data_IF_889995033118
#
_entry.id   IF_889995033118
#
_cell.length_a   1.000
_cell.length_b   1.000
_cell.length_c   1.000
_cell.angle_alpha   90.00
_cell.angle_beta   90.00
_cell.angle_gamma   90.00
#
_symmetry.space_group_name_H-M   'P 1'
#
loop_
_entity.id
_entity.type
_entity.pdbx_description
1 polymer ?
#
# COMPACT_ATOMS: atom_id res chain seq x y z
N UNK A 1 -63.70 -11.46 17.47
CA UNK A 1 -63.15 -12.36 19.21
C UNK A 1 -62.09 -13.14 18.50
N UNK A 2 -61.06 -12.41 19.20
CA UNK A 2 -59.70 -13.38 19.48
C UNK A 2 -59.05 -14.02 20.89
N UNK A 3 -58.46 -15.40 21.16
CA UNK A 3 -57.35 -14.60 21.65
C UNK A 3 -56.54 -15.57 20.59
N UNK A 4 -55.03 -15.07 20.41
CA UNK A 4 -53.75 -14.74 20.92
C UNK A 4 -52.92 -15.97 21.54
N UNK A 5 -51.74 -16.00 20.84
CA UNK A 5 -51.11 -17.20 20.89
C UNK A 5 -49.44 -16.07 20.90
N UNK A 6 -48.76 -16.65 21.50
CA UNK A 6 -47.61 -15.56 22.67
C UNK A 6 -46.76 -15.68 21.02
N UNK A 7 -46.15 -14.32 20.96
CA UNK A 7 -44.42 -14.31 20.18
C UNK A 7 -43.57 -14.10 22.21
N UNK A 8 -41.98 -15.05 21.26
CA UNK A 8 -41.33 -15.03 22.44
C UNK A 8 -40.10 -14.62 21.45
N UNK A 9 -40.05 -13.31 21.35
CA UNK A 9 -38.57 -12.52 20.58
C UNK A 9 -37.21 -12.84 20.77
N UNK A 10 -36.56 -12.72 19.93
CA UNK A 10 -35.22 -13.06 19.87
C UNK A 10 -34.24 -11.40 20.48
N UNK A 11 -33.88 -10.94 21.79
CA UNK A 11 -33.21 -9.85 22.12
C UNK A 11 -31.90 -9.81 21.08
N UNK A 12 -31.90 -8.52 20.27
CA UNK A 12 -31.09 -7.97 19.64
C UNK A 12 -30.09 -7.14 20.65
N UNK A 13 -29.13 -7.13 21.52
CA UNK A 13 -28.19 -5.79 21.65
C UNK A 13 -27.10 -5.69 20.51
N UNK A 14 -26.46 -4.53 20.80
CA UNK A 14 -25.56 -4.01 20.44
C UNK A 14 -24.99 -3.91 18.53
N UNK A 15 -25.13 -2.61 18.12
CA UNK A 15 -24.73 -2.27 16.99
C UNK A 15 -22.98 -2.13 16.93
N UNK A 16 -23.05 -2.99 15.69
CA UNK A 16 -21.69 -2.85 15.43
C UNK A 16 -21.31 -2.98 13.73
N UNK A 17 -21.11 -2.36 12.51
CA UNK A 17 -21.04 -1.77 11.28
C UNK A 17 -20.57 -2.63 10.34
N UNK A 18 -20.09 -3.80 11.27
CA UNK A 18 -19.07 -5.33 10.40
C UNK A 18 -20.24 -6.28 9.93
N UNK A 19 -21.38 -5.95 10.42
CA UNK A 19 -22.24 -6.88 10.20
C UNK A 19 -23.18 -6.92 8.42
N UNK A 20 -22.98 -5.69 8.26
CA UNK A 20 -23.60 -5.91 6.50
C UNK A 20 -22.62 -6.03 5.34
N UNK A 21 -21.12 -6.47 5.49
CA UNK A 21 -20.17 -7.30 4.57
C UNK A 21 -20.36 -8.58 5.02
N UNK A 22 -21.23 -9.10 6.02
CA UNK A 22 -21.04 -10.28 6.55
C UNK A 22 -22.55 -10.91 5.86
N UNK A 23 -23.66 -10.46 5.84
CA UNK A 23 -24.87 -10.49 5.85
C UNK A 23 -24.73 -10.62 3.79
N UNK A 24 -23.99 -9.63 3.37
CA UNK A 24 -24.02 -10.37 1.82
C UNK A 24 -23.22 -11.31 1.53
N UNK A 25 -21.49 -11.22 2.31
CA UNK A 25 -21.06 -12.74 1.68
C UNK A 25 -22.17 -13.91 2.71
N UNK A 26 -22.82 -13.87 3.42
CA UNK A 26 -24.04 -14.74 3.90
C UNK A 26 -25.11 -15.36 3.58
N UNK A 27 -25.48 -14.22 2.35
CA UNK A 27 -26.38 -14.39 1.27
C UNK A 27 -25.88 -14.76 -0.14
N UNK A 28 -24.81 -14.86 -0.50
CA UNK A 28 -23.85 -15.64 -1.51
C UNK A 28 -23.46 -16.98 -0.72
N UNK A 29 -23.23 -17.15 0.21
CA UNK A 29 -22.76 -18.47 1.03
C UNK A 29 -24.05 -19.19 0.94
N UNK A 30 -25.29 -18.53 1.78
CA UNK A 30 -26.39 -19.61 2.29
C UNK A 30 -27.06 -19.88 0.88
N UNK A 31 -27.07 -19.11 -0.48
CA UNK A 31 -27.60 -20.03 -1.66
C UNK A 31 -26.48 -21.39 -2.21
N UNK A 32 -25.39 -21.28 -1.94
CA UNK A 32 -24.41 -22.51 -2.42
C UNK A 32 -24.10 -23.06 -1.44
N UNK A 33 -23.91 -22.84 -0.33
CA UNK A 33 -23.16 -23.51 1.44
C UNK A 33 -23.65 -22.96 2.51
N UNK A 34 -25.00 -24.20 2.85
CA UNK A 34 -25.09 -24.18 4.47
C UNK A 34 -24.59 -25.37 4.32
N UNK A 35 -24.26 -26.13 5.98
CA UNK A 35 -23.04 -26.20 6.25
C UNK A 35 -22.69 -27.35 5.84
N UNK A 36 -21.58 -27.43 5.47
CA UNK A 36 -19.84 -28.61 4.98
C UNK A 36 -20.56 -29.77 3.76
N UNK A 37 -21.41 -29.24 2.44
CA UNK A 37 -21.06 -30.35 1.76
C UNK A 37 -20.82 -29.74 0.36
N UNK A 38 -19.90 -29.98 -0.14
CA UNK A 38 -19.94 -30.13 -2.06
C UNK A 38 -21.27 -30.97 -2.11
N UNK A 39 -21.98 -30.32 -3.80
CA UNK A 39 -23.41 -30.34 -4.36
C UNK A 39 -23.09 -31.46 -5.33
N UNK A 40 -22.11 -32.76 -4.66
CA UNK A 40 -21.80 -33.76 -5.56
C UNK A 40 -22.40 -35.41 -5.59
N UNK A 41 -23.02 -34.85 -4.08
CA UNK A 41 -24.02 -36.22 -3.45
C UNK A 41 -22.65 -37.31 -3.01
N UNK A 42 -21.76 -36.95 -3.03
CA UNK A 42 -20.77 -37.58 -2.24
C UNK A 42 -19.97 -37.16 -1.05
N UNK A 43 -19.52 -38.11 0.46
CA UNK A 43 -18.87 -37.56 1.04
C UNK A 43 -17.67 -37.09 1.07
N UNK A 44 -17.34 -35.95 1.41
CA UNK A 44 -16.15 -35.68 1.53
C UNK A 44 -15.08 -36.72 1.93
N UNK A 45 -13.44 -36.92 1.18
CA UNK A 45 -12.30 -37.78 1.78
C UNK A 45 -11.33 -37.10 2.03
N UNK A 46 -11.32 -35.93 2.12
CA UNK A 46 -10.35 -34.75 2.60
C UNK A 46 -11.15 -33.53 3.32
N UNK A 47 -10.21 -33.12 4.33
CA UNK A 47 -10.72 -32.03 5.14
C UNK A 47 -9.03 -31.17 4.69
N UNK A 48 -9.05 -29.88 4.45
CA UNK A 48 -8.04 -28.93 4.17
C UNK A 48 -8.73 -28.06 5.18
N UNK A 49 -7.42 -27.69 6.48
CA UNK A 49 -7.30 -26.45 7.41
C UNK A 49 -6.48 -25.18 6.75
N UNK A 50 -6.97 -24.50 6.57
CA UNK A 50 -6.38 -23.13 6.85
C UNK A 50 -6.78 -22.03 7.62
N UNK A 51 -5.60 -21.55 8.32
CA UNK A 51 -5.89 -20.62 9.42
C UNK A 51 -7.27 -20.90 9.96
N UNK A 52 -7.11 -22.22 10.68
CA UNK A 52 -8.63 -22.74 11.68
C UNK A 52 -9.81 -23.12 10.73
N UNK A 53 -10.23 -22.19 9.79
CA UNK A 53 -11.03 -22.83 9.05
C UNK A 53 -10.84 -24.07 8.06
N UNK A 54 -12.13 -25.18 8.29
CA UNK A 54 -12.24 -26.39 7.75
C UNK A 54 -12.84 -26.34 6.38
N UNK A 55 -11.87 -27.11 5.30
CA UNK A 55 -12.48 -26.72 4.05
C UNK A 55 -12.80 -29.00 3.90
N UNK A 56 -14.12 -28.89 3.70
CA UNK A 56 -14.40 -30.27 3.44
C UNK A 56 -14.53 -30.60 2.27
N UNK A 57 -13.78 -31.25 1.21
CA UNK A 57 -13.45 -31.23 -0.06
C UNK A 57 -12.92 -32.81 -0.44
N UNK A 58 -12.81 -32.99 -2.06
CA UNK A 58 -12.70 -34.25 -2.42
C UNK A 58 -11.40 -34.43 -3.03
N UNK A 59 -10.68 -34.98 -2.60
CA UNK A 59 -9.01 -35.72 -3.17
C UNK A 59 -8.86 -35.58 -4.49
N UNK A 60 -10.08 -35.92 -5.59
CA UNK A 60 -9.71 -35.72 -6.89
C UNK A 60 -9.83 -34.50 -7.79
N UNK A 61 -10.53 -33.65 -7.33
CA UNK A 61 -10.14 -32.17 -7.74
C UNK A 61 -8.68 -31.50 -7.51
N UNK A 62 -8.10 -32.01 -6.27
CA UNK A 62 -7.15 -31.05 -5.31
C UNK A 62 -5.66 -31.66 -6.22
N UNK A 63 -5.69 -32.93 -6.35
CA UNK A 63 -5.04 -33.79 -6.99
C UNK A 63 -4.57 -33.77 -7.92
N UNK A 64 -5.62 -33.64 -9.10
CA UNK A 64 -5.54 -33.24 -10.66
C UNK A 64 -4.73 -31.55 -10.53
N UNK A 65 -4.78 -30.97 -9.52
CA UNK A 65 -3.92 -29.67 -10.01
C UNK A 65 -3.36 -29.05 -8.95
N UNK A 66 -3.30 -29.51 -7.94
CA UNK A 66 -1.90 -29.16 -6.86
C UNK A 66 -0.98 -29.95 -6.78
N UNK A 67 0.56 -30.10 -7.02
CA UNK A 67 1.16 -30.94 -6.99
C UNK A 67 1.48 -31.07 -5.62
N UNK A 68 1.65 -30.65 -4.39
CA UNK A 68 1.76 -30.32 -3.26
C UNK A 68 1.20 -31.42 -2.49
N UNK A 69 -0.76 -31.02 -3.16
CA UNK A 69 -1.56 -32.27 -2.36
C UNK A 69 -1.31 -33.61 -3.46
N UNK A 70 -1.15 -33.53 -4.41
CA UNK A 70 -0.86 -34.61 -5.06
C UNK A 70 0.33 -35.73 -4.05
N UNK A 71 1.14 -35.02 -3.75
CA UNK A 71 2.84 -35.89 -3.32
C UNK A 71 2.18 -36.21 -2.02
N UNK A 72 1.23 -35.41 -1.08
CA UNK A 72 0.75 -36.01 0.29
C UNK A 72 0.13 -36.73 0.44
N UNK A 73 -0.81 -36.64 -1.18
CA UNK A 73 -1.63 -37.73 -0.59
C UNK A 73 -0.99 -39.54 -0.92
N UNK A 74 -0.15 -39.13 -2.05
CA UNK A 74 0.91 -40.56 -2.33
C UNK A 74 1.34 -40.90 -0.90
N UNK A 75 1.70 -39.83 -0.40
CA UNK A 75 2.06 -41.21 1.27
C UNK A 75 1.18 -41.06 2.28
N UNK A 76 0.11 -40.91 2.03
CA UNK A 76 -0.54 -41.49 3.22
C UNK A 76 -1.72 -42.32 2.52
N UNK A 77 -1.68 -43.77 3.27
CA UNK A 77 -2.36 -44.78 3.16
C UNK A 77 -3.62 -44.32 4.17
N UNK A 78 -4.29 -43.40 4.50
CA UNK A 78 -5.85 -43.72 5.36
C UNK A 78 -6.96 -43.00 4.05
N UNK A 79 -8.08 -43.65 4.75
CA UNK A 79 -9.47 -43.72 4.09
C UNK A 79 -9.75 -41.42 4.15
N UNK A 80 -9.74 -41.14 5.30
CA UNK A 80 -10.36 -40.11 5.11
C UNK A 80 -8.92 -38.98 5.88
N UNK A 81 -8.57 -38.29 5.41
CA UNK A 81 -7.08 -37.22 5.34
C UNK A 81 -7.34 -35.86 5.81
N UNK A 82 -7.04 -35.12 6.95
CA UNK A 82 -7.19 -34.25 7.49
C UNK A 82 -5.35 -33.70 7.42
N UNK A 83 -5.32 -32.47 6.81
CA UNK A 83 -4.22 -31.72 6.63
C UNK A 83 -5.04 -30.22 6.70
N UNK A 84 -3.28 -29.65 7.53
CA UNK A 84 -3.42 -28.39 7.88
C UNK A 84 -2.23 -27.58 6.46
N UNK A 85 -2.67 -26.67 6.11
CA UNK A 85 -1.73 -25.98 4.91
C UNK A 85 -1.25 -24.62 6.54
N UNK A 86 -0.10 -25.24 6.89
CA UNK A 86 0.64 -24.31 7.37
C UNK A 86 1.38 -22.76 7.05
N UNK A 87 1.14 -21.51 7.33
CA UNK A 87 1.34 -20.29 6.53
C UNK A 87 0.80 -19.79 5.21
N UNK A 88 -0.45 -20.63 4.96
CA UNK A 88 -0.93 -20.23 3.45
C UNK A 88 -1.38 -19.38 2.89
N UNK A 89 -0.52 -18.43 1.91
CA UNK A 89 -0.75 -17.45 1.52
C UNK A 89 -2.04 -16.78 1.13
N UNK A 90 -2.30 -15.63 1.81
CA UNK A 90 -3.67 -15.25 1.61
C UNK A 90 -4.83 -15.59 1.99
N UNK A 91 -4.61 -16.83 3.19
CA UNK A 91 -5.65 -17.32 3.65
C UNK A 91 -6.51 -18.21 3.28
N UNK A 92 -7.56 -18.18 3.79
CA UNK A 92 -8.93 -19.08 3.64
C UNK A 92 -9.74 -18.56 2.65
N UNK A 93 -9.63 -16.84 2.19
CA UNK A 93 -10.37 -16.42 1.29
C UNK A 93 -9.89 -16.80 -0.58
N UNK A 94 -8.42 -16.74 -0.32
CA UNK A 94 -7.49 -17.15 -1.48
C UNK A 94 -7.75 -18.83 -1.86
N UNK A 95 -7.76 -19.47 -0.17
CA UNK A 95 -7.77 -21.06 -0.52
C UNK A 95 -9.00 -21.06 -1.40
N UNK A 96 -10.15 -20.95 -1.25
CA UNK A 96 -11.97 -20.91 -2.00
C UNK A 96 -11.47 -20.19 -3.41
N UNK A 97 -10.79 -19.81 -3.70
CA UNK A 97 -10.12 -18.91 -5.20
C UNK A 97 -10.02 -20.44 -6.07
N UNK A 98 -8.82 -21.18 -5.12
CA UNK A 98 -8.07 -21.88 -5.60
C UNK A 98 -9.13 -23.49 -5.87
N UNK A 99 -9.70 -23.66 -4.57
CA UNK A 99 -10.43 -24.82 -4.76
C UNK A 99 -11.63 -24.67 -5.83
N UNK A 100 -12.36 -23.36 -5.88
CA UNK A 100 -12.90 -23.24 -6.56
C UNK A 100 -12.38 -23.70 -8.43
N UNK A 101 -11.49 -23.39 -8.54
CA UNK A 101 -10.30 -23.44 -9.43
C UNK A 101 -10.26 -24.99 -9.80
N UNK A 102 -10.01 -26.05 -8.78
CA UNK A 102 -9.53 -27.36 -9.13
C UNK A 102 -11.34 -27.98 -9.21
N UNK A 103 -11.99 -27.69 -9.11
CA UNK A 103 -13.47 -27.82 -9.22
C UNK A 103 -14.00 -28.16 -10.99
N UNK A 104 -13.15 -27.12 -11.50
CA UNK A 104 -13.06 -26.63 -12.47
C UNK A 104 -14.31 -25.29 -12.95
N UNK A 105 -14.00 -24.65 -11.81
CA UNK A 105 -14.89 -23.05 -12.13
C UNK A 105 -13.86 -22.15 -12.87
N UNK A 106 -13.87 -20.89 -13.19
CA UNK A 106 -13.81 -20.09 -12.92
C UNK A 106 -12.79 -19.60 -12.15
N UNK A 107 -11.50 -18.97 -11.83
CA UNK A 107 -10.80 -18.20 -11.39
C UNK A 107 -11.13 -16.69 -11.27
N UNK A 108 -11.71 -16.04 -10.20
CA UNK A 108 -11.52 -14.63 -10.49
C UNK A 108 -10.56 -14.44 -10.16
N UNK A 109 -10.05 -13.97 -10.95
CA UNK A 109 -8.56 -12.78 -10.82
C UNK A 109 -8.67 -11.11 -10.89
N UNK A 110 -8.25 -11.01 -9.80
CA UNK A 110 -8.60 -9.48 -9.66
C UNK A 110 -7.31 -8.52 -9.38
N UNK A 111 -6.91 -7.13 -9.45
CA UNK A 111 -6.02 -6.67 -8.71
C UNK A 111 -5.55 -6.68 -7.45
N UNK A 112 -6.26 -7.20 -6.39
CA UNK A 112 -6.82 -7.16 -5.09
C UNK A 112 -6.15 -8.52 -4.15
N UNK A 113 -5.80 -9.63 -5.41
CA UNK A 113 -6.37 -11.17 -5.08
C UNK A 113 -4.90 -11.62 -5.68
N UNK A 114 -4.60 -11.17 -6.81
CA UNK A 114 -3.74 -11.77 -8.00
C UNK A 114 -2.45 -11.80 -7.25
N UNK A 115 -2.00 -11.20 -6.44
CA UNK A 115 -0.75 -11.34 -5.48
C UNK A 115 -0.66 -12.97 -4.70
N UNK A 116 -1.81 -12.64 -4.17
CA UNK A 116 -2.55 -13.63 -3.18
C UNK A 116 -1.91 -15.09 -3.31
N UNK A 117 -3.06 -14.40 -4.59
CA UNK A 117 -3.22 -16.23 -5.57
C UNK A 117 -2.42 -16.29 -6.23
N UNK A 118 -0.92 -15.97 -6.67
CA UNK A 118 -0.25 -16.25 -7.57
C UNK A 118 1.04 -17.13 -6.53
N UNK A 119 1.14 -15.97 -5.28
CA UNK A 119 1.64 -16.91 -4.32
C UNK A 119 1.40 -18.10 -3.70
N UNK A 120 0.27 -18.71 -3.80
CA UNK A 120 -0.43 -19.44 -3.04
C UNK A 120 -0.62 -20.38 -4.18
N UNK A 121 -0.83 -20.38 -5.47
CA UNK A 121 -0.48 -20.79 -6.84
C UNK A 121 1.08 -21.73 -6.55
N UNK A 122 1.86 -20.69 -6.13
CA UNK A 122 3.25 -21.35 -6.89
C UNK A 122 3.15 -22.60 -4.86
N UNK A 123 3.21 -22.06 -3.85
CA UNK A 123 2.99 -22.96 -2.85
C UNK A 123 2.31 -24.03 -2.48
N UNK A 124 1.04 -24.24 -3.21
CA UNK A 124 0.75 -25.78 -3.79
C UNK A 124 0.60 -26.68 -5.34
N UNK A 125 2.43 -25.53 -5.55
CA UNK A 125 2.41 -25.96 -6.93
C UNK A 125 1.71 -26.66 -8.12
N UNK A 126 0.85 -25.25 -8.59
CA UNK A 126 0.13 -25.18 -9.21
C UNK A 126 0.44 -25.35 -10.82
N UNK A 127 1.47 -26.31 -11.16
CA UNK A 127 1.78 -26.06 -12.29
C UNK A 127 1.44 -27.00 -13.34
N UNK A 128 1.84 -26.28 -14.76
CA UNK A 128 1.47 -27.09 -16.04
C UNK A 128 1.67 -28.49 -16.08
N UNK A 129 2.52 -29.00 -15.03
CA UNK A 129 2.31 -30.82 -15.13
C UNK A 129 1.59 -31.24 -14.21
N UNK A 130 0.62 -30.46 -13.66
CA UNK A 130 -0.70 -31.04 -13.04
C UNK A 130 -1.80 -30.28 -14.05
N UNK A 131 -1.79 -30.44 -15.41
CA UNK A 131 -3.03 -29.81 -16.13
C UNK A 131 -2.51 -28.83 -16.91
N UNK A 132 -2.95 -28.30 -18.30
CA UNK A 132 -3.02 -27.13 -19.09
C UNK A 132 -3.57 -25.94 -18.49
N UNK A 133 -2.76 -24.95 -18.95
CA UNK A 133 -3.30 -23.55 -18.12
C UNK A 133 -3.42 -23.27 -16.39
N UNK A 134 -2.71 -24.22 -16.20
CA UNK A 134 -3.10 -24.26 -14.41
C UNK A 134 -3.12 -22.64 -13.73
N UNK A 135 -3.27 -23.02 -12.50
CA UNK A 135 -3.73 -21.44 -11.87
C UNK A 135 -2.05 -20.49 -11.83
N UNK A 136 -1.24 -21.67 -11.31
CA UNK A 136 0.31 -20.59 -11.42
C UNK A 136 0.53 -19.81 -12.66
N UNK A 137 0.14 -20.14 -14.00
CA UNK A 137 0.43 -19.98 -15.22
C UNK A 137 -0.43 -18.64 -15.73
N UNK A 138 -1.60 -19.00 -15.29
CA UNK A 138 -2.77 -18.61 -15.91
C UNK A 138 -2.82 -16.51 -14.66
N UNK A 139 -2.39 -17.76 -13.76
CA UNK A 139 -2.11 -15.98 -12.40
C UNK A 139 -0.92 -15.01 -13.28
N UNK A 140 0.19 -15.90 -13.59
CA UNK A 140 1.36 -15.03 -13.63
C UNK A 140 0.82 -14.47 -15.17
N UNK A 141 0.10 -15.13 -15.98
CA UNK A 141 -0.31 -14.65 -17.09
C UNK A 141 -0.94 -13.04 -16.96
N UNK A 142 -1.86 -13.22 -16.21
CA UNK A 142 -2.95 -11.98 -15.99
C UNK A 142 -2.24 -11.17 -15.11
N UNK A 143 -0.92 -10.93 -14.10
CA UNK A 143 0.02 -10.13 -14.14
C UNK A 143 0.70 -9.44 -14.92
N UNK A 144 1.16 -10.19 -15.47
CA UNK A 144 2.09 -9.22 -16.63
C UNK A 144 0.80 -8.87 -17.79
N UNK A 145 -0.23 -9.32 -18.28
CA UNK A 145 -1.18 -8.74 -19.03
C UNK A 145 -2.13 -7.75 -19.06
N UNK A 146 -2.62 -7.46 -17.41
CA UNK A 146 -2.92 -6.55 -16.65
C UNK A 146 -2.76 -5.68 -15.84
N UNK A 147 -2.01 -6.31 -15.17
CA UNK A 147 -1.57 -5.81 -13.47
C UNK A 147 -0.19 -4.69 -13.79
N UNK A 148 0.88 -5.59 -14.74
CA UNK A 148 1.91 -4.32 -14.68
C UNK A 148 1.96 -3.50 -16.29
N UNK A 149 0.55 -3.53 -16.55
CA UNK A 149 0.44 -2.39 -17.88
C UNK A 149 -0.81 -1.35 -16.74
N UNK A 150 -1.08 -1.38 -16.01
CA UNK A 150 -1.92 -0.53 -15.23
C UNK A 150 -1.99 -0.02 -13.68
N UNK A 151 -1.62 1.57 -13.87
CA UNK A 151 -1.29 2.16 -12.84
C UNK A 151 -1.70 1.78 -11.63
N UNK A 152 -3.75 1.93 -11.47
CA UNK A 152 -3.94 1.73 -10.43
C UNK A 152 -4.39 -0.17 -9.69
N UNK A 153 -3.72 -0.61 -11.07
CA UNK A 153 -4.08 -2.33 -10.46
C UNK A 153 -2.35 -2.37 -10.26
N UNK A 154 -1.54 -1.67 -10.54
CA UNK A 154 0.20 -2.37 -9.91
C UNK A 154 -0.24 -1.72 -8.50
N UNK A 155 -0.90 -0.18 -8.05
CA UNK A 155 -0.95 0.21 -6.81
C UNK A 155 -1.78 -0.87 -5.77
N UNK A 156 -2.86 -1.42 -6.19
CA UNK A 156 -4.00 -2.49 -5.63
C UNK A 156 -2.98 -3.95 -5.52
N UNK A 157 -2.16 -4.10 -6.46
CA UNK A 157 -2.01 -5.09 -6.48
C UNK A 157 -0.60 -5.54 -5.32
N UNK A 158 0.11 -4.38 -5.23
CA UNK A 158 1.42 -3.74 -4.17
C UNK A 158 0.84 -3.96 -2.87
N UNK A 159 -0.41 -3.04 -2.33
CA UNK A 159 -0.97 -3.17 -1.54
C UNK A 159 -1.20 -4.27 -1.02
N UNK A 160 -1.90 -5.18 -1.81
CA UNK A 160 -2.05 -6.65 -1.63
C UNK A 160 -1.21 -7.93 -0.91
N UNK A 161 0.39 -7.32 -1.26
CA UNK A 161 1.52 -8.22 -1.00
C UNK A 161 1.87 -7.80 0.60
N UNK A 162 1.30 -6.97 1.31
CA UNK A 162 1.99 -6.92 2.68
C UNK A 162 1.73 -7.94 3.61
N UNK A 163 0.57 -8.45 3.70
CA UNK A 163 0.37 -9.65 4.45
C UNK A 163 1.27 -10.62 4.23
N UNK A 164 1.76 -10.71 2.73
CA UNK A 164 2.84 -12.05 1.60
C UNK A 164 4.33 -11.92 1.83
N UNK A 165 4.59 -10.48 2.01
CA UNK A 165 5.89 -10.31 1.48
C UNK A 165 7.19 -10.84 1.11
N UNK A 166 7.18 -11.58 2.41
CA UNK A 166 8.47 -12.54 1.61
C UNK A 166 8.26 -13.30 0.74
N UNK A 167 7.16 -13.76 0.50
CA UNK A 167 7.09 -15.13 -0.73
C UNK A 167 6.78 -14.01 -1.91
N UNK A 168 6.01 -13.07 -1.82
CA UNK A 168 5.47 -11.94 -2.71
C UNK A 168 7.12 -11.64 -3.43
N UNK A 169 8.38 -11.31 -2.72
CA UNK A 169 9.81 -11.18 -2.82
C UNK A 169 9.97 -11.97 -3.74
N UNK A 170 10.22 -13.21 -3.24
CA UNK A 170 10.76 -14.27 -3.55
C UNK A 170 10.16 -14.87 -5.52
N UNK A 171 8.86 -14.44 -5.61
CA UNK A 171 8.23 -14.39 -6.80
C UNK A 171 8.45 -13.19 -7.85
N UNK A 172 9.30 -11.77 -7.09
CA UNK A 172 9.92 -10.75 -7.84
C UNK A 172 8.08 -10.15 -7.82
N UNK A 173 7.10 -10.56 -7.24
CA UNK A 173 6.12 -9.57 -7.71
C UNK A 173 5.93 -8.11 -7.31
N UNK A 174 6.60 -7.87 -6.40
CA UNK A 174 6.58 -6.83 -5.40
C UNK A 174 7.74 -5.58 -6.67
N UNK A 175 8.98 -6.05 -6.96
CA UNK A 175 9.73 -5.81 -7.96
C UNK A 175 9.32 -5.43 -9.20
N UNK A 176 8.71 -6.54 -9.94
CA UNK A 176 7.81 -6.36 -11.22
C UNK A 176 7.06 -4.95 -10.86
N UNK A 177 6.07 -5.06 -10.11
CA UNK A 177 5.44 -4.10 -9.69
C UNK A 177 5.73 -2.61 -9.36
N UNK A 178 6.93 -2.52 -8.77
CA UNK A 178 7.25 -1.41 -8.41
C UNK A 178 8.47 -0.60 -9.58
N UNK A 179 8.84 -1.41 -10.60
CA UNK A 179 9.77 -1.25 -11.90
C UNK A 179 8.31 -0.67 -12.71
N UNK A 180 7.50 -1.42 -12.73
CA UNK A 180 6.22 -1.18 -13.92
C UNK A 180 6.25 0.51 -13.44
N UNK A 181 5.70 0.60 -12.22
CA UNK A 181 4.98 2.09 -11.50
C UNK A 181 6.68 3.30 -11.96
N UNK A 182 7.46 2.83 -11.90
CA UNK A 182 8.24 4.03 -12.28
C UNK A 182 8.60 3.99 -13.52
N UNK A 183 8.53 2.91 -14.84
CA UNK A 183 8.99 2.98 -15.96
C UNK A 183 7.04 3.94 -16.37
N UNK A 184 6.13 3.87 -15.89
CA UNK A 184 4.47 4.55 -15.70
C UNK A 184 5.11 6.33 -15.55
N UNK A 185 5.51 6.25 -14.13
CA UNK A 185 5.92 7.66 -14.15
C UNK A 185 7.40 8.27 -15.42
N UNK A 186 8.16 8.03 -15.64
CA UNK A 186 8.99 7.98 -16.64
C UNK A 186 8.54 8.16 -17.88
N UNK A 187 7.41 7.75 -18.58
CA UNK A 187 7.23 8.20 -19.73
C UNK A 187 5.53 9.19 -20.13
N UNK A 188 5.56 9.53 -20.94
CA UNK A 188 4.60 11.10 -20.93
C UNK A 188 3.55 10.05 -21.00
N UNK A 189 2.94 10.67 -20.18
CA UNK A 189 0.94 10.79 -20.29
C UNK A 189 0.79 10.70 -21.28
N UNK A 190 0.76 11.95 -22.09
CA UNK A 190 0.05 11.44 -23.83
C UNK A 190 0.70 10.73 -24.85
N UNK A 191 2.15 10.18 -24.45
CA UNK A 191 2.13 9.20 -25.56
C UNK A 191 1.51 7.72 -25.79
N UNK A 192 1.19 7.27 -24.67
CA UNK A 192 0.15 6.39 -24.38
C UNK A 192 -0.86 6.95 -23.66
N UNK A 193 -2.54 6.03 -24.85
CA UNK A 193 -3.63 6.18 -24.38
C UNK A 193 -4.29 5.64 -23.28
N UNK A 194 -3.90 5.85 -22.08
CA UNK A 194 -4.11 5.74 -20.75
C UNK A 194 -5.10 6.55 -20.52
N UNK A 195 -6.58 5.79 -19.86
CA UNK A 195 -7.39 6.73 -19.65
C UNK A 195 -7.29 7.44 -18.09
N UNK A 196 -6.97 8.44 -18.24
CA UNK A 196 -6.15 9.21 -17.18
C UNK A 196 -8.00 9.82 -16.58
N UNK A 197 -8.49 9.51 -15.64
CA UNK A 197 -9.42 10.17 -15.05
C UNK A 197 -8.46 11.23 -14.13
N UNK A 198 -8.65 12.41 -15.31
CA UNK A 198 -7.87 13.94 -14.29
C UNK A 198 -8.79 14.17 -13.11
N UNK A 199 -8.16 13.91 -11.56
CA UNK A 199 -8.65 14.60 -10.73
C UNK A 199 -7.93 15.75 -10.90
N UNK A 200 -8.65 17.00 -11.39
CA UNK A 200 -7.74 18.23 -11.57
C UNK A 200 -8.75 19.07 -12.61
N UNK A 201 -9.48 20.15 -11.98
CA UNK A 201 -10.33 21.04 -12.54
C UNK A 201 -10.13 21.25 -14.31
N UNK A 202 -11.13 21.18 -14.96
CA UNK A 202 -10.89 21.58 -16.27
C UNK A 202 -10.87 23.47 -16.30
N UNK A 203 -9.61 24.31 -15.98
CA UNK A 203 -9.14 25.26 -16.56
C UNK A 203 -8.36 25.14 -18.35
N UNK A 204 -9.72 25.67 -19.09
CA UNK A 204 -9.17 26.51 -20.01
C UNK A 204 -10.10 27.15 -20.28
N UNK A 205 -8.90 28.85 -20.57
CA UNK A 205 -9.70 29.37 -22.00
C UNK A 205 -8.34 28.97 -22.97
N UNK A 206 -8.39 27.87 -23.50
CA UNK A 206 -7.16 27.86 -24.61
C UNK A 206 -6.82 26.83 -25.15
N UNK A 207 -7.54 25.19 -24.92
CA UNK A 207 -7.95 23.90 -25.40
C UNK A 207 -7.54 23.24 -24.81
N UNK A 208 -8.19 22.04 -24.70
CA UNK A 208 -8.22 20.01 -24.64
C UNK A 208 -6.97 19.67 -25.32
N UNK A 209 -6.47 18.95 -24.64
CA UNK A 209 -4.79 18.18 -25.21
C UNK A 209 -5.28 17.22 -26.27
N UNK A 210 -7.00 16.84 -26.12
CA UNK A 210 -7.43 15.87 -27.34
C UNK A 210 -8.51 16.42 -27.81
N UNK A 211 -8.49 16.55 -29.20
CA UNK A 211 -9.78 16.26 -29.99
C UNK A 211 -9.80 15.69 -31.37
N UNK A 212 -10.34 14.68 -31.39
CA UNK A 212 -10.43 14.05 -32.38
C UNK A 212 -8.60 13.46 -32.65
N UNK A 213 -7.59 13.21 -32.21
CA UNK A 213 -6.35 13.06 -32.21
C UNK A 213 -5.41 14.48 -33.39
N UNK A 214 -5.80 15.01 -33.16
CA UNK A 214 -5.31 16.10 -33.51
C UNK A 214 -4.36 17.09 -32.40
N UNK A 215 -3.25 16.73 -32.78
CA UNK A 215 -2.21 17.62 -31.32
C UNK A 215 -2.42 19.01 -32.06
N UNK A 216 -3.20 19.47 -30.86
CA UNK A 216 -3.26 21.47 -30.37
C UNK A 216 -1.82 22.00 -30.61
N UNK A 217 -0.97 21.51 -30.23
CA UNK A 217 -0.38 22.39 -29.81
C UNK A 217 0.23 22.85 -28.54
N UNK A 218 -0.93 22.73 -27.62
CA UNK A 218 -1.19 22.79 -26.43
C UNK A 218 -0.10 21.49 -25.52
N UNK A 219 1.75 22.05 -25.22
CA UNK A 219 2.55 21.27 -24.78
C UNK A 219 1.74 21.52 -23.55
N UNK A 220 1.90 20.25 -22.36
CA UNK A 220 1.77 20.08 -21.03
C UNK A 220 3.11 20.39 -20.70
N UNK A 221 3.69 21.46 -20.63
CA UNK A 221 5.48 21.94 -19.51
C UNK A 221 4.89 21.07 -18.54
N UNK A 222 4.73 20.05 -18.09
CA UNK A 222 4.98 20.15 -16.47
C UNK A 222 6.18 19.42 -16.15
N UNK A 223 6.60 20.84 -15.65
CA UNK A 223 7.77 20.40 -14.63
C UNK A 223 7.42 20.12 -13.47
N UNK A 224 6.26 20.30 -13.13
CA UNK A 224 5.90 19.72 -11.58
C UNK A 224 4.34 18.69 -11.60
N UNK A 225 4.76 17.71 -12.65
CA UNK A 225 3.02 17.12 -12.44
C UNK A 225 3.29 16.08 -11.18
N UNK A 226 2.03 16.20 -9.93
CA UNK A 226 1.69 15.63 -9.04
C UNK A 226 0.75 14.50 -9.02
N UNK A 227 0.35 14.08 -10.24
CA UNK A 227 -1.02 13.20 -10.08
C UNK A 227 -0.61 11.89 -9.82
N UNK A 228 0.60 11.80 -9.66
CA UNK A 228 0.66 10.26 -8.88
C UNK A 228 1.00 9.94 -7.26
N UNK A 229 1.25 11.33 -6.72
CA UNK A 229 1.50 11.64 -5.38
C UNK A 229 0.16 10.76 -3.89
N UNK A 230 -0.72 11.42 -4.43
CA UNK A 230 -2.01 10.85 -3.98
C UNK A 230 -1.70 9.48 -3.77
N UNK A 231 -1.86 8.61 -5.33
CA UNK A 231 -1.95 7.18 -5.36
C UNK A 231 -1.03 6.52 -4.54
N UNK A 232 0.26 6.87 -4.62
CA UNK A 232 1.24 6.55 -4.19
C UNK A 232 1.39 6.30 -2.79
N UNK A 233 0.82 7.78 -1.92
CA UNK A 233 0.78 8.25 -0.49
C UNK A 233 -0.43 7.03 0.11
N UNK A 234 -0.79 5.86 -0.32
CA UNK A 234 -1.49 5.13 -0.34
C UNK A 234 -1.13 3.22 0.10
N UNK A 235 0.21 3.64 -0.34
CA UNK A 235 0.99 2.56 0.26
C UNK A 235 1.76 2.08 1.79
N UNK A 236 2.27 1.24 2.12
CA UNK A 236 3.20 0.92 3.43
C UNK A 236 4.44 1.44 3.21
N UNK A 237 4.87 2.50 4.50
CA UNK A 237 6.05 2.73 4.44
C UNK A 237 7.55 2.23 3.73
N UNK A 238 7.34 0.32 4.20
CA UNK A 238 8.12 -0.29 3.45
C UNK A 238 8.36 0.19 1.95
N UNK A 239 6.60 -0.41 1.48
CA UNK A 239 6.40 -0.54 -0.04
C UNK A 239 6.81 1.44 -0.76
N UNK A 240 6.11 2.21 -0.31
CA UNK A 240 6.80 3.62 -0.46
C UNK A 240 8.14 3.97 -0.29
N UNK A 241 8.62 3.42 0.75
CA UNK A 241 10.59 3.51 0.38
C UNK A 241 11.11 2.77 -0.63
N UNK A 242 10.67 1.44 -1.21
CA UNK A 242 11.33 0.77 -1.75
C UNK A 242 10.74 1.54 -3.46
N UNK A 243 9.73 2.40 -3.46
CA UNK A 243 8.99 2.75 -5.02
C UNK A 243 10.18 4.06 -4.97
N UNK A 244 10.69 4.11 -3.88
CA UNK A 244 10.87 5.96 -4.24
C UNK A 244 12.49 5.77 -4.46
N UNK A 245 13.03 4.52 -4.06
CA UNK A 245 14.27 3.98 -4.75
C UNK A 245 14.58 3.02 -5.87
N UNK A 246 13.16 2.75 -6.48
CA UNK A 246 13.32 2.18 -7.72
C UNK A 246 13.68 3.40 -8.73
N UNK A 247 12.05 4.36 -8.08
CA UNK A 247 12.25 5.68 -9.10
C UNK A 247 13.78 6.39 -9.01
N UNK A 248 14.62 6.77 -8.10
CA UNK A 248 15.74 6.91 -8.20
C UNK A 248 16.59 6.18 -9.03
N UNK A 249 16.61 4.96 -8.81
CA UNK A 249 17.55 4.26 -9.71
C UNK A 249 16.87 4.22 -11.22
N UNK A 250 16.12 4.54 -11.81
CA UNK A 250 15.38 4.66 -12.78
C UNK A 250 15.96 6.52 -13.83
N UNK A 251 16.26 6.88 -12.93
CA UNK A 251 16.48 8.34 -13.26
C UNK A 251 15.41 9.68 -13.04
N UNK A 252 14.24 9.20 -12.17
CA UNK A 252 13.23 10.10 -11.95
C UNK A 252 13.83 11.31 -10.74
N UNK A 253 13.72 12.76 -11.81
CA UNK A 253 14.40 13.84 -11.69
C UNK A 253 14.66 14.12 -9.69
N UNK A 254 15.36 14.36 -9.07
CA UNK A 254 15.40 13.99 -7.49
C UNK A 254 14.61 15.38 -7.01
N UNK A 255 14.25 16.23 -7.53
CA UNK A 255 13.12 17.38 -7.58
C UNK A 255 11.99 16.88 -7.40
N UNK A 256 11.22 15.74 -8.33
CA UNK A 256 9.64 15.14 -8.24
C UNK A 256 9.69 13.90 -7.00
N UNK A 257 10.87 13.59 -6.68
CA UNK A 257 10.69 12.51 -5.66
C UNK A 257 10.75 13.11 -4.48
N UNK A 258 11.34 14.68 -4.07
CA UNK A 258 11.74 15.23 -2.98
C UNK A 258 9.67 15.59 -2.89
N UNK A 259 9.19 15.90 -3.89
CA UNK A 259 7.98 16.30 -3.83
C UNK A 259 7.40 15.48 -3.57
N UNK A 260 7.09 14.62 -4.22
CA UNK A 260 6.54 12.93 -3.71
C UNK A 260 6.40 12.43 -2.42
N UNK A 261 8.07 12.40 -1.69
CA UNK A 261 8.11 12.22 -0.25
C UNK A 261 7.83 13.48 0.54
N UNK A 262 7.85 14.55 0.33
CA UNK A 262 7.15 15.74 1.53
C UNK A 262 5.39 15.36 1.25
N UNK A 263 4.75 15.39 0.20
CA UNK A 263 3.39 14.97 0.06
C UNK A 263 3.26 13.79 0.69
N UNK A 264 4.07 12.41 0.89
CA UNK A 264 3.49 11.26 1.51
C UNK A 264 3.78 11.91 3.40
N UNK A 265 5.05 12.70 3.74
CA UNK A 265 5.28 12.93 5.21
C UNK A 265 3.92 13.82 5.36
N UNK A 266 3.88 14.85 4.82
CA UNK A 266 2.14 15.57 5.24
C UNK A 266 1.39 14.53 5.91
N UNK A 267 1.02 13.76 4.43
CA UNK A 267 -0.47 12.98 5.20
C UNK A 267 -0.07 12.04 6.38
N UNK A 268 0.96 11.70 6.67
CA UNK A 268 1.56 11.35 8.27
C UNK A 268 1.45 11.41 9.30
N UNK A 269 2.56 12.33 9.09
CA UNK A 269 3.11 13.85 10.46
C UNK A 269 1.92 14.78 10.48
N UNK A 270 1.36 14.98 11.60
CA UNK A 270 0.45 15.36 11.87
C UNK A 270 1.62 17.35 12.05
N UNK A 271 1.01 18.41 12.15
CA UNK A 271 1.62 19.25 12.24
C UNK A 271 2.53 19.95 11.23
N UNK A 272 3.45 18.76 10.23
CA UNK A 272 3.54 19.22 9.43
C UNK A 272 3.74 20.56 8.14
N UNK A 273 1.85 20.27 7.71
CA UNK A 273 1.19 21.06 6.82
C UNK A 273 1.37 22.82 7.23
N UNK A 274 0.97 22.52 8.62
CA UNK A 274 0.89 24.16 9.28
C UNK A 274 2.33 25.25 8.27
N UNK A 275 2.69 24.59 7.66
CA UNK A 275 3.90 25.86 7.64
C UNK A 275 4.22 26.07 5.77
N UNK A 276 3.14 25.92 5.33
CA UNK A 276 3.25 26.47 3.88
C UNK A 276 2.55 28.35 4.13
N UNK A 277 3.15 28.89 3.91
CA UNK A 277 2.79 30.23 2.96
C UNK A 277 1.57 30.56 2.07
N UNK A 278 0.94 30.69 2.03
CA UNK A 278 -0.42 30.83 0.84
C UNK A 278 -1.62 30.62 0.79
N UNK A 279 -2.44 29.75 1.82
CA UNK A 279 -3.62 29.60 1.92
C UNK A 279 -4.37 30.41 3.35
N UNK A 280 -5.33 31.60 3.33
CA UNK A 280 -5.61 32.09 4.24
C UNK A 280 -6.75 31.17 5.08
N UNK A 281 -7.19 31.74 6.24
CA UNK A 281 -8.26 31.03 7.32
C UNK A 281 -8.91 29.75 6.97
N UNK A 282 -8.19 28.96 7.58
CA UNK A 282 -8.83 28.41 8.90
C UNK A 282 -8.18 28.24 9.86
N UNK A 283 -8.82 29.05 11.26
CA UNK A 283 -8.93 28.26 12.39
C UNK A 283 -7.62 27.69 12.75
N UNK A 284 -6.87 28.66 13.49
CA UNK A 284 -5.66 28.34 14.51
C UNK A 284 -6.02 27.22 15.43
N UNK A 285 -6.12 25.87 15.49
CA UNK A 285 -6.80 24.95 16.70
C UNK A 285 -5.49 24.16 17.29
N UNK A 286 -5.82 24.56 18.32
CA UNK A 286 -4.26 23.66 19.36
C UNK A 286 -4.71 22.15 19.05
N UNK A 287 -3.68 21.42 19.16
CA UNK A 287 -3.61 19.86 18.85
C UNK A 287 -4.76 18.89 18.32
N UNK A 288 -5.39 18.46 17.52
CA UNK A 288 -6.17 17.15 17.31
C UNK A 288 -5.14 16.63 16.88
N UNK A 289 -4.06 15.66 17.66
CA UNK A 289 -3.21 15.01 17.04
C UNK A 289 -3.55 13.29 16.79
N UNK A 290 -5.40 13.28 16.62
CA UNK A 290 -6.31 12.41 16.57
C UNK A 290 -6.48 12.38 15.10
N UNK A 291 -6.90 11.19 14.38
CA UNK A 291 -7.29 11.10 13.14
C UNK A 291 -6.42 10.91 12.16
N UNK A 292 -4.96 10.10 12.75
CA UNK A 292 -4.23 9.37 11.83
C UNK A 292 -5.05 7.74 11.57
N UNK A 293 -4.34 7.11 10.65
CA UNK A 293 -4.97 5.75 11.02
C UNK A 293 -4.10 5.36 12.36
N UNK A 294 -4.32 4.67 13.09
CA UNK A 294 -4.09 3.94 14.51
C UNK A 294 -2.30 3.15 13.93
N UNK A 295 -2.09 2.52 12.73
CA UNK A 295 -1.43 1.63 12.30
C UNK A 295 -0.18 2.18 12.09
N UNK A 296 0.46 3.52 11.77
CA UNK A 296 1.44 3.50 11.49
C UNK A 296 2.52 4.62 12.36
N UNK A 297 3.40 3.98 12.99
CA UNK A 297 4.44 3.96 13.62
C UNK A 297 5.92 5.30 13.14
N UNK A 298 4.78 6.56 13.45
CA UNK A 298 5.08 7.86 13.29
C UNK A 298 6.46 8.35 13.43
N UNK A 299 7.56 7.84 14.82
CA UNK A 299 8.89 7.31 14.64
C UNK A 299 9.58 7.09 13.27
N UNK A 300 9.12 5.66 13.19
CA UNK A 300 9.97 4.96 12.08
C UNK A 300 9.51 5.89 10.64
N UNK A 301 8.02 5.84 10.75
CA UNK A 301 7.96 7.09 9.07
C UNK A 301 8.65 8.20 9.43
N UNK A 302 8.79 9.04 10.61
CA UNK A 302 9.88 10.41 9.75
C UNK A 302 11.12 9.57 9.64
N UNK A 303 12.05 8.97 10.14
CA UNK A 303 13.15 8.07 10.49
C UNK A 303 13.65 7.52 8.81
N UNK A 304 12.36 6.68 8.13
CA UNK A 304 12.18 6.46 6.70
C UNK A 304 12.42 7.62 5.71
N UNK A 305 11.27 8.28 6.33
CA UNK A 305 11.55 10.15 5.62
C UNK A 305 13.20 10.98 5.62
N UNK A 306 13.46 11.25 6.65
CA UNK A 306 14.47 11.49 6.41
C UNK A 306 15.76 10.62 5.61
N UNK A 307 15.57 9.60 5.63
CA UNK A 307 16.77 8.60 4.74
C UNK A 307 16.52 9.00 3.35
N UNK A 308 15.46 8.87 2.87
CA UNK A 308 14.52 9.32 1.21
C UNK A 308 15.12 10.82 0.83
N UNK A 309 15.86 11.38 2.00
CA UNK A 309 15.32 13.20 1.41
C UNK A 309 17.47 13.19 0.91
N UNK A 310 17.33 14.32 0.18
CA UNK A 310 18.59 14.02 -1.00
C UNK A 310 19.77 14.98 0.48
N UNK A 311 20.59 14.41 0.38
CA UNK A 311 21.77 15.67 1.39
C UNK A 311 21.94 16.97 0.60
N UNK A 312 21.88 16.77 -0.82
CA UNK A 312 22.15 18.09 -1.45
C UNK A 312 21.16 19.69 -0.66
N UNK A 313 21.97 21.13 -0.61
CA UNK A 313 21.15 21.48 -0.74
C UNK A 313 20.03 21.99 -1.92
N UNK A 314 19.25 22.76 -1.35
CA UNK A 314 18.01 22.39 -2.17
C UNK A 314 16.39 24.03 -1.63
N UNK A 315 16.71 24.84 -2.05
CA UNK A 315 15.40 26.12 -1.77
C UNK A 315 14.14 25.31 -1.44
N UNK A 316 13.50 24.12 -2.00
CA UNK A 316 12.51 23.91 -2.51
C UNK A 316 11.98 23.06 -0.89
N UNK A 317 12.76 22.47 -0.15
CA UNK A 317 12.73 21.74 0.80
C UNK A 317 13.57 21.85 2.54
N UNK A 318 13.72 23.00 2.65
CA UNK A 318 14.40 23.87 3.67
C UNK A 318 13.60 23.93 4.78
N UNK A 319 12.21 25.09 4.46
CA UNK A 319 11.57 24.61 5.23
C UNK A 319 11.09 23.85 5.51
N UNK A 320 10.91 22.48 4.51
CA UNK A 320 10.09 21.40 5.16
C UNK A 320 11.45 20.72 5.78
N UNK A 321 12.74 20.60 6.05
CA UNK A 321 13.28 19.97 7.00
C UNK A 321 12.83 20.81 8.51
N UNK A 322 12.66 21.90 8.85
CA UNK A 322 12.15 22.63 9.72
C UNK A 322 11.44 22.03 10.41
N UNK A 323 10.43 21.95 9.51
CA UNK A 323 9.10 21.60 10.10
C UNK A 323 9.41 19.74 10.70
N UNK A 324 10.25 19.54 9.72
CA UNK A 324 10.26 17.95 9.91
C UNK A 324 11.27 17.45 11.63
N UNK A 325 12.41 18.57 11.11
CA UNK A 325 13.06 18.81 12.82
C UNK A 325 12.37 18.71 13.85
N UNK A 326 10.76 19.77 14.04
CA UNK A 326 10.26 20.17 14.95
C UNK A 326 9.99 18.66 15.39
N UNK A 327 8.64 17.89 14.73
CA UNK A 327 8.12 16.86 14.82
C UNK A 327 8.86 15.96 14.97
N UNK A 328 9.96 16.08 14.79
CA UNK A 328 11.13 14.75 15.51
C UNK A 328 11.77 15.21 16.84
N UNK A 329 11.53 16.02 17.18
CA UNK A 329 11.73 16.52 18.65
C UNK A 329 10.70 16.56 19.02
N UNK A 330 9.31 16.27 19.11
CA UNK A 330 7.94 16.22 19.63
C UNK A 330 7.70 14.60 19.76
N UNK A 331 7.94 14.20 18.60
CA UNK A 331 8.31 12.48 18.66
C UNK A 331 9.17 11.90 19.26
N UNK A 332 10.37 12.91 19.91
CA UNK A 332 11.44 11.43 20.57
C UNK A 332 12.26 10.67 19.62
N UNK A 333 12.53 11.53 18.17
CA UNK A 333 13.27 10.54 17.64
C UNK A 333 14.71 9.58 18.07
N UNK A 334 15.54 9.04 17.28
CA UNK A 334 16.84 8.89 17.56
C UNK A 334 17.36 9.92 17.26
N UNK A 335 18.84 9.68 17.86
CA UNK A 335 19.38 10.97 17.94
C UNK A 335 20.16 11.58 16.60
N UNK A 336 20.40 10.33 16.55
CA UNK A 336 21.00 10.44 15.23
C UNK A 336 20.71 10.64 13.50
N UNK A 337 19.15 10.16 14.01
CA UNK A 337 18.16 11.08 12.89
C UNK A 337 18.00 12.88 13.17
N UNK A 338 18.33 13.25 14.54
CA UNK A 338 17.47 13.93 14.92
C UNK A 338 19.23 15.43 14.27
N UNK A 339 20.37 14.64 14.25
CA UNK A 339 21.46 15.22 14.32
C UNK A 339 21.79 15.61 12.36
N UNK A 340 21.10 14.30 12.06
CA UNK A 340 21.05 14.52 10.07
C UNK A 340 20.26 15.27 9.95
N UNK A 341 18.94 15.60 10.59
CA UNK A 341 18.03 16.74 10.39
C UNK A 341 18.90 17.86 10.23
N UNK A 342 19.63 18.49 12.06
CA UNK A 342 20.02 19.70 11.80
C UNK A 342 21.32 19.91 10.57
N UNK A 343 22.23 18.89 10.76
CA UNK A 343 23.00 19.19 9.55
C UNK A 343 22.36 19.30 8.28
N UNK A 344 21.96 18.90 8.04
CA UNK A 344 21.29 18.97 6.45
C UNK A 344 20.09 20.26 6.42
N UNK A 345 19.94 20.99 7.46
CA UNK A 345 19.26 22.74 7.82
C UNK A 345 20.76 23.15 8.08
N UNK A 346 21.52 23.08 8.74
CA UNK A 346 22.85 23.74 8.74
C UNK A 346 23.30 23.68 7.34
N UNK A 347 23.38 23.04 6.13
CA UNK A 347 24.43 23.21 5.04
C UNK A 347 23.02 24.19 4.26
N UNK A 348 22.22 24.61 4.61
CA UNK A 348 21.43 25.42 3.73
C UNK A 348 20.65 26.70 4.40
N UNK A 349 21.22 26.75 5.48
CA UNK A 349 20.82 27.96 6.52
C UNK A 349 20.50 29.28 6.28
N UNK A 350 21.25 29.28 5.01
CA UNK A 350 21.09 30.99 3.94
C UNK A 350 19.60 30.63 3.70
N UNK A 351 19.03 30.06 3.16
CA UNK A 351 17.57 29.93 2.24
C UNK A 351 16.69 29.96 3.71
N UNK A 352 16.82 29.69 4.95
CA UNK A 352 15.62 29.35 6.50
C UNK A 352 15.42 31.21 6.35
N UNK A 353 13.80 31.20 6.74
CA UNK A 353 13.77 32.22 7.28
C UNK A 353 13.26 32.31 8.85
N UNK A 354 14.04 33.24 9.29
CA UNK A 354 14.21 33.40 11.00
C UNK A 354 12.75 33.17 12.08
N UNK A 355 11.55 33.63 11.56
CA UNK A 355 10.34 32.17 11.27
C UNK A 355 10.51 30.52 12.03
N UNK A 356 10.93 30.30 10.60
CA UNK A 356 11.12 28.87 10.76
C UNK A 356 12.26 28.47 11.74
N UNK A 357 13.50 29.11 12.03
CA UNK A 357 13.94 28.75 12.89
C UNK A 357 14.03 29.27 14.56
N UNK A 358 13.09 29.59 14.84
CA UNK A 358 12.55 30.02 16.21
C UNK A 358 11.84 28.21 16.71
N UNK A 359 12.45 27.30 16.93
CA UNK A 359 11.87 25.63 17.43
C UNK A 359 12.01 26.15 18.81
N UNK A 360 10.15 25.99 18.90
CA UNK A 360 9.89 25.56 20.53
C UNK A 360 10.79 24.32 21.28
N UNK A 361 11.34 24.76 22.62
CA UNK A 361 11.14 23.48 23.37
C UNK A 361 10.10 22.95 24.04
N UNK A 362 10.00 21.54 23.93
CA UNK A 362 8.86 20.33 24.17
C UNK A 362 9.80 19.98 25.83
N UNK A 363 10.46 20.10 26.42
CA UNK A 363 11.10 20.08 27.71
C UNK A 363 10.53 20.87 28.46
N UNK A 364 10.64 20.50 29.66
CA UNK A 364 10.71 21.44 30.58
C UNK A 364 11.54 22.89 30.83
N UNK A 365 11.80 23.79 30.15
CA UNK A 365 12.99 24.54 30.35
C UNK A 365 12.96 25.66 30.89
N UNK A 366 13.28 26.58 30.75
CA UNK A 366 12.77 28.01 31.42
C UNK A 366 12.55 29.08 30.17
N UNK A 367 13.17 28.08 28.74
CA UNK A 367 13.78 28.62 27.77
C UNK A 367 12.29 28.46 26.52
N UNK A 368 11.85 29.52 26.17
CA UNK A 368 10.59 29.12 25.11
C UNK A 368 11.22 28.28 23.84
N UNK A 369 12.61 28.82 23.47
CA UNK A 369 13.02 27.94 22.17
C UNK A 369 14.31 27.42 22.59
N UNK A 370 14.52 26.09 21.61
CA UNK A 370 15.68 25.05 21.98
C UNK A 370 17.03 26.19 21.72
N UNK A 371 17.77 26.39 21.95
CA UNK A 371 19.08 27.46 21.57
C UNK A 371 19.67 26.32 21.48
N UNK A 372 19.78 25.33 21.69
CA UNK A 372 21.40 24.51 21.65
C UNK A 372 21.05 23.84 20.55
N UNK A 373 20.06 23.23 20.07
CA UNK A 373 19.59 22.87 18.53
C UNK A 373 19.67 23.69 17.65
N UNK A 374 19.85 25.42 17.90
CA UNK A 374 19.71 26.22 17.02
C UNK A 374 21.61 26.41 16.70
N UNK A 375 22.46 26.43 18.19
CA UNK A 375 23.58 26.26 18.05
C UNK A 375 24.47 25.51 16.83
N UNK A 376 24.05 23.96 16.81
CA UNK A 376 24.34 23.22 16.24
C UNK A 376 23.73 23.34 15.26
N UNK A 377 22.84 23.65 14.98
CA UNK A 377 22.69 24.22 13.17
C UNK A 377 23.85 25.23 12.60
N UNK A 378 24.30 26.29 13.66
CA UNK A 378 24.78 27.27 12.93
C UNK A 378 25.99 26.52 13.07
N UNK A 379 26.45 25.65 14.00
CA UNK A 379 28.21 25.01 13.79
C UNK A 379 27.83 24.29 12.55
N UNK A 380 26.65 23.54 11.69
CA UNK A 380 26.92 23.04 10.82
C UNK A 380 27.39 23.96 9.85
N UNK A 381 26.47 25.34 9.69
CA UNK A 381 26.47 25.79 8.51
C UNK A 381 27.77 26.56 8.37
N UNK A 382 28.40 27.06 9.98
CA UNK A 382 30.20 27.29 9.92
C UNK A 382 31.20 26.67 9.35
N UNK A 383 31.04 25.48 9.28
CA UNK A 383 31.89 23.96 9.13
C UNK A 383 31.79 23.91 7.82
N UNK A 384 30.72 24.09 7.15
CA UNK A 384 30.21 23.89 5.54
C UNK A 384 30.55 25.43 4.94
N UNK A 385 31.35 26.13 5.09
CA UNK A 385 31.79 27.48 4.57
C UNK A 385 33.23 27.90 5.01
N UNK A 386 33.81 26.65 5.32
CA UNK A 386 35.45 26.81 6.03
C UNK A 386 35.91 25.77 5.21
N UNK A 387 35.28 24.92 3.79
CA UNK A 387 36.00 24.04 2.93
C UNK A 387 35.62 24.43 1.36
#
# INVERSE_FOLDING_TARGET
MAPAGKVTGFHKEGNDWYGLYLSKLFSVFSRWFLPGFCNAGLPSDITVVVDGINFHLHKFPLVSKCGKVAQICKESFEKTFTRALEEFPGGPNTFLIIVKFCYGMRAELTPRNIVNVYCAADYLEMTDEYGEDNLLSKSESFFHKNVLRNWKDCILALQSSDPIMPRAEKLQVVSKCLNALSVMVCTDPSLFGWPMMMYGSLQSPGGSILWNGINTGARIRSTESDWWFEDISYLSVGLFEKLIHTMETRGIRPENLVRAIMYYARKYLPGLGRWQSGQSGKTRTVASFSLTPAAVDQKVLLETIEKLLPEKKGKSFCRFLLGLLRVALILGVRQTCRESLERRIGMQLEMATLDALLIPTYSDSDTLYDTDCMERIVHHFMTQNQG
#
